data_IF_590073987259
#
_entry.id   IF_590073987259
#
_cell.length_a   1.000
_cell.length_b   1.000
_cell.length_c   1.000
_cell.angle_alpha   90.00
_cell.angle_beta   90.00
_cell.angle_gamma   90.00
#
_symmetry.space_group_name_H-M   'P 1'
#
loop_
_entity.id
_entity.type
_entity.pdbx_description
1 polymer ?
#
# COMPACT_ATOMS: atom_id res chain seq x y z
N UNK A 1 -3.97 -16.96 21.65
CA UNK A 1 -4.25 -15.73 21.00
C UNK A 1 -2.94 -14.68 21.39
N UNK A 2 -2.03 -14.11 20.23
CA UNK A 2 -0.83 -13.72 19.87
C UNK A 2 -1.39 -12.11 20.79
N UNK A 3 -0.77 -11.65 21.84
CA UNK A 3 -0.84 -10.20 21.96
C UNK A 3 0.90 -9.40 22.15
N UNK A 4 0.32 -7.90 22.00
CA UNK A 4 1.74 -7.12 22.08
C UNK A 4 1.19 -5.71 23.10
N UNK A 5 2.27 -5.56 23.72
CA UNK A 5 2.05 -3.66 23.96
C UNK A 5 2.42 -2.51 23.54
N UNK A 6 1.88 -1.86 22.75
CA UNK A 6 2.18 -0.68 22.45
C UNK A 6 3.53 0.31 22.90
N UNK A 7 4.63 0.30 22.57
CA UNK A 7 5.44 1.32 23.20
C UNK A 7 5.02 2.27 23.69
N UNK A 8 4.53 3.10 22.82
CA UNK A 8 4.11 4.44 23.51
C UNK A 8 2.62 4.89 23.87
N UNK A 9 1.75 4.27 23.40
CA UNK A 9 0.65 4.36 24.30
C UNK A 9 0.20 3.24 25.56
N UNK A 10 1.05 1.86 26.08
CA UNK A 10 1.01 1.11 26.52
C UNK A 10 -0.31 0.13 26.84
N UNK A 11 -1.03 0.49 25.52
CA UNK A 11 -2.25 -0.14 24.90
C UNK A 11 -1.81 -1.58 24.20
N UNK A 12 -2.38 -2.92 24.73
CA UNK A 12 -2.82 -3.90 24.59
C UNK A 12 -3.34 -4.24 23.06
N UNK A 13 -2.21 -4.59 21.99
CA UNK A 13 -2.48 -4.84 20.76
C UNK A 13 -2.63 -6.19 20.64
N UNK A 14 -3.70 -6.44 19.42
CA UNK A 14 -3.86 -7.99 19.28
C UNK A 14 -3.78 -8.36 17.45
N UNK A 15 -3.58 -9.87 17.23
CA UNK A 15 -3.05 -9.97 15.93
C UNK A 15 -4.36 -9.60 15.03
N UNK A 16 -4.42 -9.15 14.27
CA UNK A 16 -6.05 -9.07 13.30
C UNK A 16 -5.00 -8.10 11.95
N UNK A 17 -6.40 -8.55 10.83
CA UNK A 17 -6.03 -8.16 9.94
C UNK A 17 -6.89 -7.23 9.34
N UNK A 18 -6.36 -5.92 8.71
CA UNK A 18 -7.40 -4.89 8.66
C UNK A 18 -7.65 -3.91 7.22
N UNK A 19 -8.21 -3.84 7.19
CA UNK A 19 -9.05 -2.84 5.24
C UNK A 19 -8.23 -1.75 5.34
N UNK A 20 -6.82 -1.21 4.79
CA UNK A 20 -6.35 -0.07 4.85
C UNK A 20 -6.26 0.68 3.49
N UNK A 21 -6.88 1.74 3.00
CA UNK A 21 -6.30 2.64 1.83
C UNK A 21 -5.34 2.76 1.62
N UNK A 22 -4.55 2.50 0.56
CA UNK A 22 -3.96 2.93 0.01
C UNK A 22 -3.76 3.81 -0.59
N UNK A 23 -3.05 5.34 -1.31
CA UNK A 23 -3.79 6.44 -1.97
C UNK A 23 -1.79 6.64 -2.84
N UNK A 24 -1.71 6.58 -4.44
CA UNK A 24 -0.55 7.56 -4.52
C UNK A 24 -1.06 8.04 -6.03
N UNK A 25 -0.71 9.44 -5.79
CA UNK A 25 -0.91 10.36 -7.46
C UNK A 25 -2.58 9.92 -8.33
N UNK A 26 -3.47 9.59 -7.05
CA UNK A 26 -5.02 9.82 -7.62
C UNK A 26 -5.29 8.85 -8.05
N UNK A 27 -4.79 7.70 -7.76
CA UNK A 27 -4.62 6.18 -7.30
C UNK A 27 -4.81 5.81 -6.13
N UNK A 28 -5.75 4.83 -5.67
CA UNK A 28 -6.23 4.20 -4.65
C UNK A 28 -6.42 2.70 -4.72
N UNK A 29 -6.18 1.81 -3.80
CA UNK A 29 -6.09 0.16 -3.63
C UNK A 29 -6.83 0.41 -2.09
N UNK A 30 -7.26 -0.58 -2.09
CA UNK A 30 -7.93 -1.24 -0.57
C UNK A 30 -7.08 -2.13 -0.38
N UNK A 31 -6.14 -2.72 0.83
CA UNK A 31 -5.98 -4.01 0.81
C UNK A 31 -5.60 -4.40 2.63
N UNK A 32 -6.12 -5.71 3.04
CA UNK A 32 -5.93 -5.96 4.50
C UNK A 32 -4.60 -6.47 4.58
N UNK A 33 -4.24 -5.60 5.36
CA UNK A 33 -3.34 -5.35 6.35
C UNK A 33 -3.13 -6.13 7.92
N UNK A 34 -2.19 -7.32 7.54
CA UNK A 34 -1.49 -7.83 8.79
C UNK A 34 -1.33 -7.16 9.62
N UNK A 35 -1.42 -6.97 11.16
CA UNK A 35 -0.86 -5.73 12.11
C UNK A 35 -1.15 -6.73 13.46
N UNK A 36 -0.76 -5.55 14.27
CA UNK A 36 -1.33 -5.87 15.80
C UNK A 36 -2.12 -4.21 16.46
N UNK A 37 -3.21 -4.59 15.52
CA UNK A 37 -4.03 -3.34 16.14
C UNK A 37 -4.63 -3.27 17.55
N UNK A 38 -4.88 -2.21 18.18
CA UNK A 38 -5.60 -1.77 19.74
C UNK A 38 -6.76 -2.41 19.59
N UNK A 39 -7.56 -2.21 20.10
CA UNK A 39 -9.53 -2.76 20.16
C UNK A 39 -10.07 -1.30 19.39
N UNK A 40 -9.42 -0.77 19.40
CA UNK A 40 -9.49 0.93 18.83
C UNK A 40 -8.54 1.74 18.23
N UNK A 41 -9.20 2.41 17.11
CA UNK A 41 -8.12 3.35 16.59
C UNK A 41 -7.22 2.18 15.06
N UNK A 42 -6.39 2.74 15.00
CA UNK A 42 -5.67 2.31 13.48
C UNK A 42 -4.20 2.29 13.97
N UNK A 43 -3.90 3.22 14.61
CA UNK A 43 -2.32 2.76 15.34
C UNK A 43 -2.11 1.44 15.70
N UNK A 44 -1.56 0.77 14.49
CA UNK A 44 -0.71 -0.26 14.45
C UNK A 44 0.80 -0.75 14.75
N UNK A 45 0.92 -1.84 15.16
CA UNK A 45 2.49 -2.32 14.60
C UNK A 45 2.32 -3.19 14.17
N UNK A 46 3.36 -2.74 12.71
CA UNK A 46 3.80 -3.93 11.46
C UNK A 46 4.65 -5.04 11.92
N UNK A 47 4.89 -5.81 11.27
CA UNK A 47 5.88 -6.33 11.38
C UNK A 47 6.78 -6.44 9.83
N UNK A 48 8.33 -6.37 9.52
CA UNK A 48 8.70 -6.41 8.21
C UNK A 48 7.83 -7.13 7.54
N UNK A 49 7.56 -8.63 7.78
CA UNK A 49 6.65 -9.43 7.11
C UNK A 49 5.38 -8.38 6.43
N UNK A 50 4.68 -7.76 7.46
CA UNK A 50 3.60 -7.49 7.36
C UNK A 50 4.04 -6.29 5.90
N UNK A 51 4.56 -5.33 6.06
CA UNK A 51 5.08 -4.40 5.53
C UNK A 51 4.72 -4.89 4.04
N UNK A 52 5.21 -5.81 3.71
CA UNK A 52 5.41 -6.44 2.13
C UNK A 52 4.20 -6.28 1.55
N UNK A 53 2.93 -6.44 2.61
CA UNK A 53 1.90 -6.10 1.71
C UNK A 53 2.06 -4.65 1.23
N UNK A 54 1.85 -4.03 2.25
CA UNK A 54 1.90 -2.42 1.52
C UNK A 54 3.04 -1.92 0.17
N UNK A 55 4.03 -2.45 0.49
CA UNK A 55 5.03 -2.24 -0.80
C UNK A 55 4.79 -2.92 -1.77
N UNK A 56 3.68 -4.48 -2.17
CA UNK A 56 3.34 -4.86 -3.00
C UNK A 56 2.18 -3.52 -3.71
N UNK A 57 1.14 -3.18 -2.38
CA UNK A 57 0.81 -2.30 -2.89
C UNK A 57 0.66 -1.06 -3.79
N UNK A 58 1.58 -0.46 -2.75
CA UNK A 58 2.40 1.05 -3.73
C UNK A 58 3.44 0.45 -4.78
N UNK A 59 3.36 -0.61 -5.35
CA UNK A 59 4.09 -1.13 -6.46
C UNK A 59 3.18 -0.75 -7.75
N UNK A 60 2.10 -1.67 -7.31
CA UNK A 60 1.20 -1.54 -7.84
C UNK A 60 0.53 -0.19 -8.48
N UNK A 61 -0.02 0.78 -7.66
CA UNK A 61 -0.30 1.89 -7.53
C UNK A 61 0.69 2.72 -8.54
N UNK A 62 1.95 2.47 -8.21
CA UNK A 62 2.58 3.34 -9.36
C UNK A 62 2.89 2.71 -10.42
N UNK A 63 2.81 1.49 -11.15
CA UNK A 63 2.89 1.14 -12.51
C UNK A 63 1.39 1.57 -12.66
N UNK A 64 0.20 1.41 -12.18
CA UNK A 64 -0.94 1.95 -12.41
C UNK A 64 -0.87 3.19 -12.68
N UNK A 65 -0.66 3.96 -12.05
CA UNK A 65 0.05 5.59 -12.38
C UNK A 65 0.79 5.91 -13.72
N UNK A 66 2.34 5.21 -14.04
CA UNK A 66 2.80 4.83 -15.16
C UNK A 66 2.27 4.85 -16.54
N UNK A 67 1.12 3.59 -16.29
CA UNK A 67 0.06 3.18 -17.53
C UNK A 67 -0.92 4.65 -17.63
N UNK A 68 -1.28 4.93 -16.93
CA UNK A 68 -1.83 6.35 -17.06
C UNK A 68 -1.72 6.87 -17.19
N UNK A 69 -0.04 7.50 -16.95
CA UNK A 69 0.47 8.73 -17.54
C UNK A 69 1.23 8.63 -18.72
N UNK A 70 1.74 7.18 -19.07
CA UNK A 70 2.55 6.80 -20.49
C UNK A 70 1.68 6.84 -21.77
N UNK A 71 -0.23 7.29 -21.48
CA UNK A 71 -0.48 7.73 -22.61
C UNK A 71 -0.54 9.49 -23.08
N UNK A 72 0.46 10.03 -23.75
CA UNK A 72 0.34 10.78 -24.44
C UNK A 72 1.68 10.87 -25.27
N UNK A 73 1.52 10.62 -26.72
CA UNK A 73 2.64 10.94 -27.80
C UNK A 73 3.55 9.92 -28.14
N UNK A 74 2.78 9.03 -28.55
CA UNK A 74 3.37 8.15 -30.05
C UNK A 74 3.79 8.93 -30.91
N UNK A 75 4.68 9.72 -31.54
CA UNK A 75 4.89 10.38 -32.91
C UNK A 75 5.60 9.50 -33.55
N UNK A 76 4.80 8.65 -34.36
CA UNK A 76 5.33 8.30 -35.68
C UNK A 76 5.76 8.66 -36.69
N UNK A 77 7.24 9.11 -36.23
CA UNK A 77 8.11 9.59 -37.16
C UNK A 77 8.27 8.32 -38.74
N UNK A 78 7.42 9.27 -39.69
CA UNK A 78 7.36 8.45 -40.75
C UNK A 78 8.91 8.68 -41.54
N UNK A 79 9.64 8.98 -41.41
CA UNK A 79 10.90 9.48 -41.53
C UNK A 79 11.87 8.41 -41.36
N UNK A 80 11.42 6.94 -41.62
CA UNK A 80 12.01 5.70 -41.78
C UNK A 80 11.37 4.66 -42.98
N UNK A 81 10.33 5.18 -43.74
CA UNK A 81 10.05 4.44 -45.08
C UNK A 81 10.99 5.20 -45.80
N UNK A 82 11.78 4.60 -46.63
CA UNK A 82 12.59 4.56 -47.90
C UNK A 82 13.86 5.37 -47.76
#
# INVERSE_FOLDING_TARGET
METRIHPETGEMLIRDVRPVEFSYKGERITVDMPGWYPAKGDDGIFTHEDMKVSDQALKILKSRHEINTGEHTVEFSEKYLI
#
